data_IF_552756162311
#
_entry.id   IF_552756162311
#
_cell.length_a   1.000
_cell.length_b   1.000
_cell.length_c   1.000
_cell.angle_alpha   90.00
_cell.angle_beta   90.00
_cell.angle_gamma   90.00
#
_symmetry.space_group_name_H-M   'P 1'
#
loop_
_entity.id
_entity.type
_entity.pdbx_description
1 polymer ?
#
# COMPACT_ATOMS: atom_id res chain seq x y z
N UNK A 1 22.11 9.24 -14.84
CA UNK A 1 22.50 10.42 -13.54
C UNK A 1 21.03 9.98 -12.68
N UNK A 2 20.14 9.61 -13.19
CA UNK A 2 18.80 9.50 -12.59
C UNK A 2 18.36 8.12 -12.11
N UNK A 3 19.24 7.39 -12.79
CA UNK A 3 18.82 5.77 -12.22
C UNK A 3 19.75 5.40 -10.94
N UNK A 4 20.90 6.29 -10.76
CA UNK A 4 21.39 6.17 -9.61
C UNK A 4 21.28 6.85 -8.29
N UNK A 5 20.59 8.31 -8.55
CA UNK A 5 19.76 8.78 -7.93
C UNK A 5 18.24 7.96 -6.77
N UNK A 6 17.66 7.07 -8.58
CA UNK A 6 16.80 6.36 -8.00
C UNK A 6 17.42 5.31 -7.04
N UNK A 7 18.37 4.72 -7.15
CA UNK A 7 18.61 3.34 -6.45
C UNK A 7 18.98 4.03 -5.15
N UNK A 8 19.96 5.21 -5.11
CA UNK A 8 19.94 5.94 -3.40
C UNK A 8 18.80 6.18 -2.94
N UNK A 9 17.23 6.27 -3.28
CA UNK A 9 16.78 6.87 -2.25
C UNK A 9 16.19 5.28 -2.22
N UNK A 10 15.88 4.09 -3.10
CA UNK A 10 15.52 2.93 -2.72
C UNK A 10 16.21 2.54 -1.41
N UNK A 11 17.73 2.61 -1.40
CA UNK A 11 18.52 2.30 -0.50
C UNK A 11 18.17 2.99 0.83
N UNK A 12 18.19 4.49 0.79
CA UNK A 12 17.90 5.55 2.35
C UNK A 12 16.04 5.44 2.57
N UNK A 13 15.62 4.83 1.80
CA UNK A 13 14.10 4.72 2.35
C UNK A 13 13.83 2.75 2.87
N UNK A 14 14.75 2.40 2.43
CA UNK A 14 14.71 0.81 3.44
C UNK A 14 15.57 0.93 4.47
N UNK A 15 16.90 1.74 4.45
CA UNK A 15 17.46 2.34 6.05
C UNK A 15 16.41 3.08 7.09
N UNK A 16 15.25 3.68 6.60
CA UNK A 16 14.31 4.59 7.30
C UNK A 16 13.46 3.07 7.73
N UNK A 17 12.82 2.46 6.35
CA UNK A 17 11.72 1.40 6.66
C UNK A 17 12.36 0.43 8.20
N UNK A 18 13.68 0.16 8.11
CA UNK A 18 14.92 -0.36 9.17
C UNK A 18 14.41 0.11 10.61
N UNK A 19 14.50 1.21 10.22
CA UNK A 19 14.96 2.25 11.69
C UNK A 19 12.95 1.97 11.86
N UNK A 20 12.59 2.33 11.55
CA UNK A 20 10.80 2.43 11.54
C UNK A 20 10.40 1.10 12.54
N UNK A 21 11.00 0.09 12.28
CA UNK A 21 10.64 -1.07 12.76
C UNK A 21 11.55 -1.30 14.14
N UNK A 22 12.85 -0.38 14.45
CA UNK A 22 13.61 -0.86 15.41
C UNK A 22 12.84 0.22 16.41
N UNK A 23 12.51 1.17 15.87
CA UNK A 23 11.65 1.76 17.01
C UNK A 23 10.20 1.89 17.44
N UNK A 24 9.47 1.15 16.48
CA UNK A 24 8.66 0.77 17.06
C UNK A 24 8.86 -0.75 17.88
N UNK A 25 9.34 -1.40 17.85
CA UNK A 25 9.84 -2.43 18.63
C UNK A 25 10.25 -1.89 20.27
N UNK A 26 11.20 -0.81 20.35
CA UNK A 26 11.48 -0.22 21.35
C UNK A 26 10.28 1.29 22.04
N UNK A 27 9.09 0.57 21.53
CA UNK A 27 8.05 1.54 21.88
C UNK A 27 8.34 3.41 21.99
N UNK A 28 8.95 3.59 20.76
CA UNK A 28 9.37 4.97 20.55
C UNK A 28 8.21 5.50 19.34
N UNK A 29 7.08 6.35 19.73
CA UNK A 29 5.91 6.15 18.78
C UNK A 29 6.17 7.25 17.60
N UNK A 30 6.87 8.37 18.54
CA UNK A 30 7.21 9.95 17.61
C UNK A 30 7.97 9.19 16.86
N UNK A 31 9.25 8.58 17.27
CA UNK A 31 10.62 8.18 15.80
C UNK A 31 9.52 7.31 15.07
N UNK A 32 9.01 5.98 15.55
CA UNK A 32 7.93 5.66 14.33
C UNK A 32 7.26 6.48 13.53
N UNK A 33 6.54 7.57 14.27
CA UNK A 33 5.81 8.65 12.58
C UNK A 33 7.04 9.01 11.50
N UNK A 34 7.61 9.55 12.21
CA UNK A 34 9.22 10.32 11.24
C UNK A 34 9.47 9.07 10.41
N UNK A 35 9.58 8.31 11.21
CA UNK A 35 10.65 6.79 10.07
C UNK A 35 9.80 6.49 8.65
N UNK A 36 8.24 6.62 9.26
CA UNK A 36 7.66 6.15 8.58
C UNK A 36 7.13 6.47 7.14
N UNK A 37 7.25 8.01 7.46
CA UNK A 37 6.80 9.18 6.65
C UNK A 37 7.93 9.51 5.45
N UNK A 38 9.11 9.48 6.39
CA UNK A 38 10.71 9.47 5.35
C UNK A 38 10.93 7.93 4.58
N UNK A 39 10.26 7.28 4.63
CA UNK A 39 10.70 5.77 4.11
C UNK A 39 9.51 6.60 2.75
N UNK A 40 7.99 6.61 3.01
CA UNK A 40 7.14 7.00 1.75
C UNK A 40 7.74 8.16 1.38
N UNK A 41 8.47 9.54 1.58
CA UNK A 41 8.28 10.14 0.78
C UNK A 41 9.57 10.20 0.15
N UNK A 42 10.47 9.16 -0.28
CA UNK A 42 11.18 8.49 -0.87
C UNK A 42 10.47 7.82 -2.20
N UNK A 43 9.33 7.07 -1.98
CA UNK A 43 8.67 6.70 -2.98
C UNK A 43 7.97 7.85 -4.28
N UNK A 44 7.38 8.92 -2.98
CA UNK A 44 6.95 10.54 -4.21
C UNK A 44 8.10 10.39 -4.67
N UNK A 45 9.46 10.96 -4.16
CA UNK A 45 10.19 11.40 -4.77
C UNK A 45 10.38 10.81 -6.21
N UNK A 46 10.70 9.38 -6.00
CA UNK A 46 11.08 8.16 -7.61
C UNK A 46 9.50 8.56 -8.30
N UNK A 47 8.75 8.57 -7.99
CA UNK A 47 7.60 8.45 -8.87
C UNK A 47 7.47 10.06 -9.72
N UNK A 48 7.66 10.98 -8.80
CA UNK A 48 8.06 12.15 -9.40
C UNK A 48 9.26 12.57 -10.07
N UNK A 49 10.11 11.83 -10.18
CA UNK A 49 12.02 11.87 -11.03
C UNK A 49 10.69 11.03 -12.22
N UNK A 50 9.96 9.68 -12.02
CA UNK A 50 8.84 9.46 -13.41
C UNK A 50 8.34 10.12 -14.18
N UNK A 51 7.63 10.97 -13.58
CA UNK A 51 6.85 11.81 -14.69
C UNK A 51 7.67 12.37 -15.18
N UNK A 52 8.96 13.12 -15.54
CA UNK A 52 9.84 13.27 -16.53
C UNK A 52 10.42 12.73 -17.10
N UNK A 53 10.65 11.33 -17.41
CA UNK A 53 11.39 10.52 -17.69
C UNK A 53 10.58 9.30 -18.58
N UNK A 54 9.38 9.27 -17.78
CA UNK A 54 8.68 8.19 -18.45
C UNK A 54 7.71 8.49 -19.94
N UNK A 55 6.53 7.70 -20.88
CA UNK A 55 6.39 8.17 -21.95
C UNK A 55 4.95 8.26 -21.59
N UNK A 56 4.50 8.13 -20.26
CA UNK A 56 2.98 8.19 -19.99
C UNK A 56 3.10 8.96 -19.10
N UNK A 57 2.90 10.59 -19.12
CA UNK A 57 3.31 11.26 -18.07
C UNK A 57 2.17 11.36 -16.88
N UNK A 58 0.58 11.06 -17.80
CA UNK A 58 -0.38 11.13 -16.62
C UNK A 58 -0.70 9.73 -16.13
N UNK A 59 -0.02 8.34 -16.21
CA UNK A 59 -0.21 7.41 -15.64
C UNK A 59 0.91 8.02 -14.66
N UNK A 60 2.05 8.09 -14.37
CA UNK A 60 2.84 8.45 -13.50
C UNK A 60 2.72 9.63 -12.94
N UNK A 61 1.42 10.72 -13.04
CA UNK A 61 1.09 11.86 -12.14
C UNK A 61 -0.04 10.84 -11.30
N UNK A 62 -0.70 9.99 -11.89
CA UNK A 62 -1.75 9.44 -11.05
C UNK A 62 -1.17 9.00 -10.05
N UNK A 63 -0.02 8.11 -10.48
CA UNK A 63 0.66 6.95 -9.16
C UNK A 63 1.28 7.90 -8.17
N UNK A 64 1.79 9.46 -8.30
CA UNK A 64 2.02 10.30 -7.55
C UNK A 64 1.27 10.70 -6.29
N UNK A 65 -0.01 11.01 -6.59
CA UNK A 65 -0.99 11.37 -5.96
C UNK A 65 -1.30 10.14 -5.57
N UNK A 66 -1.44 9.03 -5.73
CA UNK A 66 -2.08 8.08 -4.73
C UNK A 66 -1.11 7.22 -3.66
N UNK A 67 0.60 7.87 -4.14
CA UNK A 67 1.32 7.47 -3.20
C UNK A 67 1.63 8.71 -2.26
N UNK A 68 1.31 10.05 -2.81
CA UNK A 68 0.68 11.20 -1.70
C UNK A 68 -0.25 10.90 -0.66
N UNK A 69 -1.26 10.12 -1.18
CA UNK A 69 -1.99 10.09 -0.03
C UNK A 69 -2.13 8.45 0.55
N UNK A 70 -1.25 7.60 -0.05
CA UNK A 70 -0.56 7.13 1.14
C UNK A 70 0.20 7.46 1.67
N UNK A 71 0.77 8.32 1.76
CA UNK A 71 1.87 9.04 2.63
C UNK A 71 1.14 9.72 3.86
N UNK A 72 -0.34 10.35 3.59
CA UNK A 72 -0.95 10.79 4.62
C UNK A 72 -1.22 9.97 5.46
N UNK A 73 -1.97 8.72 4.46
CA UNK A 73 -2.73 7.10 5.36
C UNK A 73 -1.33 6.52 6.52
N UNK A 74 -0.04 7.01 6.12
CA UNK A 74 0.64 6.22 6.88
C UNK A 74 1.10 7.16 8.00
N UNK A 75 0.89 8.63 7.88
CA UNK A 75 1.26 9.32 8.96
C UNK A 75 -0.13 9.05 9.68
N UNK A 76 -1.36 9.17 9.27
CA UNK A 76 -2.67 8.79 10.23
C UNK A 76 -2.02 7.82 11.26
N UNK A 77 -1.86 6.50 10.36
CA UNK A 77 -1.52 5.66 10.75
C UNK A 77 -0.86 5.30 11.85
N UNK A 78 0.24 5.89 11.66
CA UNK A 78 1.31 5.71 12.62
C UNK A 78 1.57 6.89 13.78
N UNK A 79 0.34 7.76 13.68
CA UNK A 79 -0.35 8.72 15.12
C UNK A 79 -0.99 7.71 15.56
N UNK A 80 -1.90 6.34 15.80
CA UNK A 80 -2.37 5.95 16.61
C UNK A 80 -1.04 5.16 17.53
N UNK A 81 -0.26 5.23 17.62
CA UNK A 81 0.62 4.90 18.19
C UNK A 81 1.23 5.89 18.99
N UNK A 82 1.20 7.15 19.03
CA UNK A 82 1.18 7.93 19.65
C UNK A 82 0.00 8.12 20.78
N UNK A 83 -1.36 8.65 20.34
CA UNK A 83 -2.63 8.38 20.99
C UNK A 83 -3.42 7.31 21.03
N UNK A 84 -2.70 6.39 21.46
CA UNK A 84 -3.80 5.06 22.04
C UNK A 84 -5.23 5.01 22.69
N UNK A 85 -5.72 6.26 22.53
CA UNK A 85 -7.00 6.30 23.20
C UNK A 85 -8.24 6.68 22.14
N UNK A 86 -7.69 7.12 20.96
CA UNK A 86 -8.06 7.45 19.69
C UNK A 86 -7.32 6.42 18.27
N UNK A 87 -7.45 5.22 18.79
CA UNK A 87 -7.14 4.16 17.99
C UNK A 87 -7.82 4.19 16.84
N UNK A 88 -9.10 4.02 17.21
CA UNK A 88 -10.02 4.20 15.88
C UNK A 88 -10.18 5.07 14.99
N UNK A 89 -9.84 5.82 15.32
CA UNK A 89 -10.23 7.82 14.50
C UNK A 89 -9.14 7.73 14.09
N UNK A 90 -8.14 7.31 14.00
CA UNK A 90 -6.58 7.28 13.45
C UNK A 90 -6.45 6.49 12.25
N UNK A 91 -6.60 4.77 13.04
CA UNK A 91 -6.57 4.10 12.06
C UNK A 91 -7.75 4.36 10.93
N UNK A 92 -8.96 4.57 11.26
CA UNK A 92 -9.86 4.62 10.22
C UNK A 92 -10.01 6.06 9.13
N UNK A 93 -8.95 7.11 9.68
CA UNK A 93 -8.41 8.33 8.53
C UNK A 93 -7.31 7.58 8.06
N UNK A 94 -6.14 7.00 8.57
CA UNK A 94 -5.18 6.73 7.69
C UNK A 94 -5.95 5.59 6.87
N UNK A 95 -7.05 4.46 7.01
CA UNK A 95 -7.43 3.89 6.00
C UNK A 95 -8.42 4.72 4.56
N UNK A 96 -8.79 5.56 5.05
CA UNK A 96 -9.73 6.44 4.14
C UNK A 96 -8.71 7.23 3.51
N UNK A 97 -7.52 7.68 3.89
CA UNK A 97 -6.23 8.80 3.24
C UNK A 97 -5.99 7.37 1.77
N UNK A 98 -5.91 6.06 2.37
CA UNK A 98 -5.23 4.89 1.47
C UNK A 98 -6.39 4.32 0.26
N UNK A 99 -7.72 4.95 0.85
CA UNK A 99 -8.52 4.82 -0.12
C UNK A 99 -8.39 5.36 -1.23
N UNK A 100 -8.07 6.93 -0.94
CA UNK A 100 -8.44 7.78 -1.53
C UNK A 100 -6.95 7.59 -2.92
N UNK A 101 -5.57 7.33 -2.34
CA UNK A 101 -4.51 6.57 -2.78
C UNK A 101 -5.13 5.62 -3.74
N UNK A 102 -5.71 4.55 -3.25
CA UNK A 102 -5.99 3.58 -4.22
C UNK A 102 -7.10 3.42 -5.60
N UNK A 103 -7.99 4.51 -5.49
CA UNK A 103 -8.86 5.41 -6.12
C UNK A 103 -8.19 5.94 -7.72
N UNK A 104 -6.99 6.74 -7.38
CA UNK A 104 -6.26 6.89 -8.10
C UNK A 104 -5.06 6.31 -9.30
N UNK A 105 -5.06 4.76 -8.37
CA UNK A 105 -4.19 3.70 -8.59
C UNK A 105 -5.21 2.97 -9.65
N UNK A 106 -6.59 2.86 -9.20
CA UNK A 106 -7.55 2.01 -10.33
C UNK A 106 -8.10 3.27 -11.40
N UNK A 107 -8.17 4.28 -11.23
CA UNK A 107 -8.18 5.41 -12.37
C UNK A 107 -6.30 5.19 -13.45
N UNK A 108 -5.38 5.25 -12.83
CA UNK A 108 -4.03 5.05 -13.76
C UNK A 108 -4.24 3.26 -14.41
N UNK A 109 -4.45 2.77 -13.46
CA UNK A 109 -4.57 1.21 -14.54
C UNK A 109 -5.22 1.05 -15.33
N UNK A 110 -6.60 1.64 -15.12
CA UNK A 110 -7.62 1.31 -16.57
C UNK A 110 -7.85 2.40 -17.36
N UNK A 111 -6.76 3.78 -17.36
CA UNK A 111 -6.74 4.71 -18.59
C UNK A 111 -5.34 3.71 -19.29
N UNK A 112 -4.91 2.92 -18.80
CA UNK A 112 -3.53 2.10 -19.92
C UNK A 112 -4.26 0.64 -20.09
N UNK A 113 -5.44 0.10 -19.46
CA UNK A 113 -5.73 -1.17 -19.76
C UNK A 113 -7.14 -1.24 -19.57
N UNK A 114 -8.33 -0.74 -20.47
CA UNK A 114 -9.82 -0.80 -20.38
C UNK A 114 -10.26 -1.30 -20.51
N UNK A 115 -9.67 -2.80 -20.82
CA UNK A 115 -10.44 -4.35 -20.37
C UNK A 115 -10.20 -5.17 -19.00
N UNK A 116 -9.17 -4.63 -18.19
CA UNK A 116 -8.45 -5.33 -17.16
C UNK A 116 -9.57 -5.72 -16.36
N UNK A 117 -10.72 -5.39 -16.68
CA UNK A 117 -12.13 -5.64 -15.41
C UNK A 117 -12.79 -6.97 -15.80
N UNK A 118 -11.85 -7.70 -17.19
CA UNK A 118 -12.41 -9.22 -17.37
C UNK A 118 -11.54 -10.14 -16.57
N UNK A 119 -10.26 -9.92 -16.19
CA UNK A 119 -9.78 -11.12 -15.02
C UNK A 119 -9.79 -10.16 -13.68
N UNK A 120 -9.96 -9.28 -13.11
CA UNK A 120 -10.05 -8.42 -12.24
C UNK A 120 -11.22 -9.24 -11.86
N UNK A 121 -12.50 -8.53 -12.08
CA UNK A 121 -13.63 -9.26 -11.38
C UNK A 121 -13.85 -11.26 -10.91
N UNK A 122 -13.30 -11.73 -11.47
CA UNK A 122 -12.95 -13.20 -11.06
C UNK A 122 -12.03 -13.49 -10.48
N UNK A 123 -10.91 -12.99 -10.36
CA UNK A 123 -10.28 -12.38 -9.53
C UNK A 123 -9.91 -12.01 -7.98
N UNK A 124 -11.46 -11.32 -7.98
CA UNK A 124 -11.24 -9.65 -6.81
C UNK A 124 -12.48 -11.24 -6.27
N UNK A 125 -13.42 -12.27 -6.42
CA UNK A 125 -14.15 -13.01 -6.05
C UNK A 125 -13.73 -13.71 -5.09
N UNK A 126 -12.06 -14.51 -5.81
CA UNK A 126 -11.16 -15.35 -4.97
C UNK A 126 -10.67 -14.74 -4.16
N UNK A 127 -10.03 -13.10 -4.12
CA UNK A 127 -9.61 -12.73 -3.21
C UNK A 127 -10.53 -11.87 -1.79
N UNK A 128 -11.53 -11.79 -2.20
CA UNK A 128 -12.78 -11.69 -0.69
C UNK A 128 -13.35 -12.67 -0.41
N UNK A 129 -13.04 -14.29 -1.20
CA UNK A 129 -13.32 -15.38 -0.26
C UNK A 129 -12.05 -15.52 0.33
N UNK A 130 -10.51 -15.51 0.15
CA UNK A 130 -9.32 -15.47 1.24
C UNK A 130 -9.78 -14.44 2.13
N UNK A 131 -9.90 -13.42 2.00
CA UNK A 131 -10.30 -12.60 3.14
C UNK A 131 -11.17 -12.90 3.81
N UNK A 132 -12.42 -13.05 3.95
CA UNK A 132 -13.26 -13.75 4.68
C UNK A 132 -13.12 -14.93 5.22
N UNK A 133 -12.30 -15.88 4.63
CA UNK A 133 -11.41 -17.18 5.21
C UNK A 133 -10.51 -16.65 6.26
N UNK A 134 -9.69 -15.44 5.61
CA UNK A 134 -8.81 -14.95 7.16
C UNK A 134 -9.54 -14.62 8.21
N UNK A 135 -10.50 -13.68 8.03
CA UNK A 135 -11.41 -12.99 9.12
C UNK A 135 -11.33 -14.11 10.12
N UNK A 136 -12.10 -15.32 9.52
CA UNK A 136 -12.67 -16.14 10.25
C UNK A 136 -11.79 -17.23 11.24
N UNK A 137 -10.66 -17.19 10.73
CA UNK A 137 -9.74 -17.88 10.76
C UNK A 137 -9.15 -17.74 12.02
N UNK A 138 -8.33 -16.27 12.22
CA UNK A 138 -8.27 -15.19 12.95
C UNK A 138 -9.04 -14.49 14.15
N UNK A 139 -10.25 -14.75 13.60
CA UNK A 139 -11.53 -14.46 14.96
C UNK A 139 -11.74 -12.91 15.47
N UNK A 140 -11.55 -12.08 13.75
CA UNK A 140 -11.16 -10.53 13.99
C UNK A 140 -12.42 -9.54 14.41
N UNK A 141 -11.81 -8.90 15.28
CA UNK A 141 -13.11 -8.71 16.50
C UNK A 141 -12.92 -6.46 16.48
N UNK A 142 -13.61 -6.41 14.85
CA UNK A 142 -13.57 -5.13 14.46
C UNK A 142 -14.68 -4.09 15.50
N UNK A 143 -15.63 -4.82 15.82
CA UNK A 143 -16.85 -4.34 16.16
C UNK A 143 -17.23 -2.89 15.48
N UNK A 144 -17.65 -1.70 15.83
CA UNK A 144 -17.84 -0.73 14.83
C UNK A 144 -17.41 -0.52 13.66
N UNK A 145 -16.28 -1.08 13.68
CA UNK A 145 -15.08 -0.50 12.44
C UNK A 145 -15.40 -1.49 10.91
N UNK A 146 -16.33 -2.61 11.45
CA UNK A 146 -16.35 -3.79 10.30
C UNK A 146 -17.16 -3.42 8.82
N UNK A 147 -18.30 -2.29 9.08
CA UNK A 147 -18.60 -1.86 7.78
C UNK A 147 -17.59 -1.21 6.62
N UNK A 148 -16.88 -0.45 7.51
CA UNK A 148 -15.64 0.40 6.84
C UNK A 148 -14.85 -0.01 6.45
N UNK A 149 -13.90 -0.56 7.39
CA UNK A 149 -13.15 -1.51 7.43
C UNK A 149 -13.25 -2.63 5.88
N UNK A 150 -14.37 -3.26 5.86
CA UNK A 150 -14.79 -4.36 5.08
C UNK A 150 -14.86 -3.96 3.36
N UNK A 151 -15.31 -2.39 3.51
CA UNK A 151 -15.58 -1.60 2.42
C UNK A 151 -14.22 -1.26 1.96
N UNK A 152 -13.71 -0.72 2.74
CA UNK A 152 -11.90 -0.30 2.32
C UNK A 152 -11.19 -1.74 2.19
N UNK A 153 -11.33 -2.66 2.84
CA UNK A 153 -10.64 -4.25 1.89
C UNK A 153 -10.95 -4.41 0.48
N UNK A 154 -12.61 -4.40 0.44
CA UNK A 154 -12.92 -4.85 -0.82
C UNK A 154 -12.48 -3.89 -1.64
N UNK A 155 -12.16 -2.79 -1.73
CA UNK A 155 -11.48 -1.56 -2.63
C UNK A 155 -10.20 -1.97 -2.29
N UNK A 156 -9.06 -2.17 -1.65
CA UNK A 156 -7.64 -3.05 -1.65
C UNK A 156 -7.86 -3.93 -2.99
N UNK A 157 -8.57 -4.99 -2.15
CA UNK A 157 -8.51 -6.29 -3.34
C UNK A 157 -9.10 -5.86 -4.48
N UNK A 158 -9.85 -5.10 -4.75
CA UNK A 158 -10.35 -4.47 -6.40
C UNK A 158 -8.92 -3.87 -7.15
N UNK A 159 -8.31 -2.97 -5.97
CA UNK A 159 -6.79 -2.29 -6.85
C UNK A 159 -6.37 -3.50 -6.81
N UNK A 160 -5.77 -4.23 -6.13
CA UNK A 160 -4.80 -5.34 -5.97
C UNK A 160 -4.64 -6.03 -7.43
N UNK A 161 -6.25 -6.76 -7.73
CA UNK A 161 -6.29 -7.81 -8.86
C UNK A 161 -6.64 -7.15 -10.39
N UNK A 162 -7.04 -5.39 -10.39
CA UNK A 162 -6.94 -4.41 -11.26
C UNK A 162 -5.08 -4.50 -12.15
N UNK A 163 -4.42 -4.79 -11.18
CA UNK A 163 -3.46 -4.07 -11.39
C UNK A 163 -2.38 -5.75 -11.83
N UNK A 164 -3.60 -6.68 -11.51
CA UNK A 164 -2.59 -7.87 -11.86
C UNK A 164 -3.28 -7.99 -13.55
N UNK A 165 -4.67 -7.86 -13.52
CA UNK A 165 -5.31 -7.82 -14.76
C UNK A 165 -4.89 -6.66 -15.91
N UNK A 166 -4.08 -5.72 -15.36
CA UNK A 166 -3.32 -4.99 -16.41
C UNK A 166 -2.56 -5.36 -16.90
N UNK A 167 -1.67 -6.28 -15.79
CA UNK A 167 -0.66 -6.77 -16.14
C UNK A 167 -0.86 -7.93 -17.47
N UNK A 168 -2.09 -8.55 -17.61
CA UNK A 168 -2.80 -9.61 -18.66
C UNK A 168 -2.60 -9.00 -19.63
N UNK A 169 -3.61 -7.86 -19.72
CA UNK A 169 -4.29 -7.25 -20.82
C UNK A 169 -3.44 -6.07 -21.46
N UNK A 170 -1.88 -5.76 -20.88
CA UNK A 170 -1.14 -4.72 -20.85
C UNK A 170 0.21 -5.06 -20.46
N UNK A 171 0.69 -6.16 -21.03
CA UNK A 171 1.90 -6.13 -21.11
C UNK A 171 3.58 -5.49 -20.83
N UNK A 172 3.65 -4.99 -20.05
CA UNK A 172 5.20 -4.26 -19.56
C UNK A 172 5.88 -4.38 -18.54
N UNK A 173 7.32 -4.19 -18.28
CA UNK A 173 7.49 -4.25 -17.09
C UNK A 173 6.98 -3.16 -15.92
N UNK A 174 6.36 -2.21 -16.20
CA UNK A 174 5.70 -1.31 -15.74
C UNK A 174 4.34 -1.93 -14.59
N UNK A 175 3.77 -2.52 -15.87
CA UNK A 175 2.78 -3.59 -15.50
C UNK A 175 2.75 -4.42 -14.74
N UNK A 176 3.83 -5.49 -15.06
CA UNK A 176 3.91 -6.31 -14.30
C UNK A 176 4.35 -5.65 -12.75
N UNK A 177 5.20 -4.68 -12.65
CA UNK A 177 5.71 -4.40 -11.21
C UNK A 177 4.41 -3.84 -9.94
N UNK A 178 3.80 -3.27 -10.95
CA UNK A 178 2.59 -3.10 -10.38
C UNK A 178 1.24 -4.26 -9.92
N UNK A 179 1.38 -5.09 -10.80
CA UNK A 179 0.48 -6.05 -10.56
C UNK A 179 1.22 -7.01 -9.42
N UNK A 180 2.63 -7.11 -8.71
CA UNK A 180 3.31 -7.42 -8.01
C UNK A 180 2.93 -6.46 -6.81
N UNK A 181 3.16 -5.77 -7.22
CA UNK A 181 3.15 -4.28 -5.94
C UNK A 181 1.20 -4.75 -5.42
N UNK A 182 0.00 -4.62 -6.53
CA UNK A 182 -1.11 -4.68 -6.19
C UNK A 182 -1.46 -6.10 -5.00
N UNK A 183 -0.70 -7.37 -5.72
CA UNK A 183 -1.47 -8.63 -4.79
C UNK A 183 -0.02 -8.38 -3.42
N UNK A 184 1.21 -8.06 -3.08
CA UNK A 184 1.73 -7.41 -1.90
C UNK A 184 0.92 -6.23 -1.06
N UNK A 185 0.09 -5.73 -1.95
CA UNK A 185 -0.34 -4.59 -0.48
C UNK A 185 -1.75 -5.64 -0.31
N UNK A 186 -2.77 -6.16 -0.96
CA UNK A 186 -3.54 -7.13 -0.25
C UNK A 186 -3.01 -7.66 0.51
N UNK A 187 -1.85 -8.65 0.68
CA UNK A 187 -1.36 -9.20 1.17
C UNK A 187 -0.68 -8.35 2.51
N UNK A 188 -0.39 -7.08 2.94
CA UNK A 188 0.28 -6.82 3.87
C UNK A 188 -0.74 -6.02 4.60
N UNK A 189 -2.62 -5.44 4.14
CA UNK A 189 -3.49 -4.98 4.66
C UNK A 189 -4.34 -6.24 5.34
N UNK A 190 -4.04 -7.78 4.79
CA UNK A 190 -4.64 -9.13 5.52
C UNK A 190 -3.90 -9.21 6.68
N UNK A 191 -2.44 -9.26 6.67
CA UNK A 191 -1.47 -9.23 7.43
C UNK A 191 -1.46 -8.13 8.85
N UNK A 192 -2.02 -6.87 8.24
CA UNK A 192 -2.44 -5.64 9.40
C UNK A 192 -3.76 -5.61 10.16
N UNK A 193 -4.50 -6.23 9.33
CA UNK A 193 -5.93 -6.31 9.91
C UNK A 193 -5.55 -7.81 11.26
N UNK A 194 -5.11 -8.91 10.99
CA UNK A 194 -4.88 -9.78 12.05
C UNK A 194 -4.08 -9.24 12.84
N UNK A 195 -2.74 -8.44 12.85
CA UNK A 195 -1.94 -7.70 13.63
C UNK A 195 -2.76 -6.88 14.63
N UNK A 196 -4.05 -6.17 14.20
CA UNK A 196 -4.71 -5.14 14.84
C UNK A 196 -5.63 -5.81 15.45
N UNK A 197 -6.75 -6.49 15.06
CA UNK A 197 -7.84 -7.14 15.35
C UNK A 197 -7.83 -8.64 15.64
N UNK A 198 -6.72 -9.64 15.50
CA UNK A 198 -6.99 -10.98 16.37
C UNK A 198 -6.46 -11.13 17.78
N UNK A 199 -6.56 -10.08 18.58
CA UNK A 199 -5.99 -10.27 19.86
C UNK A 199 -5.00 -10.81 20.08
N UNK A 200 -4.13 -11.28 19.31
CA UNK A 200 -2.46 -11.60 19.07
C UNK A 200 -1.02 -10.51 18.21
N UNK A 201 -1.14 -9.48 18.38
CA UNK A 201 -0.21 -8.87 17.98
C UNK A 201 1.48 -9.66 17.91
N UNK A 202 2.15 -9.91 17.10
CA UNK A 202 3.51 -10.14 17.40
C UNK A 202 4.48 -9.14 16.51
N UNK A 203 5.64 -8.93 17.19
CA UNK A 203 6.61 -8.44 16.11
C UNK A 203 6.91 -9.19 14.66
N UNK A 204 6.71 -10.11 14.97
CA UNK A 204 6.76 -11.10 13.28
C UNK A 204 5.99 -10.50 12.56
N UNK A 205 4.65 -10.19 12.98
CA UNK A 205 3.46 -10.11 12.33
C UNK A 205 3.79 -8.28 11.76
N UNK A 206 4.38 -7.42 12.52
CA UNK A 206 4.66 -6.22 12.60
C UNK A 206 5.70 -5.99 11.20
N UNK A 207 6.46 -6.58 11.16
CA UNK A 207 7.75 -6.83 10.33
C UNK A 207 7.10 -7.30 8.95
N UNK A 208 6.18 -8.13 9.18
CA UNK A 208 5.81 -8.67 7.31
C UNK A 208 5.13 -7.63 6.98
N UNK A 209 4.08 -6.86 7.79
CA UNK A 209 3.07 -5.49 7.35
C UNK A 209 3.96 -5.21 6.08
N UNK A 210 4.84 -4.03 7.16
CA UNK A 210 5.75 -3.30 6.26
C UNK A 210 6.70 -4.02 5.47
N UNK A 211 7.27 -5.08 5.81
CA UNK A 211 8.07 -5.50 4.37
C UNK A 211 7.22 -5.35 3.22
N UNK A 212 6.35 -6.13 3.09
CA UNK A 212 4.99 -6.62 1.56
C UNK A 212 4.23 -4.87 1.68
N UNK A 213 4.24 -3.99 2.71
CA UNK A 213 4.10 -2.58 2.18
C UNK A 213 4.73 -1.73 1.55
N UNK A 214 6.16 -1.72 1.71
CA UNK A 214 6.75 -0.97 1.49
C UNK A 214 7.16 -1.55 0.21
N UNK A 215 7.71 -2.59 -0.04
CA UNK A 215 7.70 -3.71 -1.36
C UNK A 215 6.59 -3.45 -2.28
N UNK A 216 5.56 -3.02 -1.88
CA UNK A 216 4.42 -2.32 -3.28
C UNK A 216 4.38 -1.27 -2.85
N UNK A 217 5.03 -0.07 -2.32
CA UNK A 217 4.94 1.30 -2.53
C UNK A 217 5.75 1.67 -3.17
N UNK A 218 7.45 0.71 -3.37
CA UNK A 218 8.98 1.13 -4.28
C UNK A 218 8.07 0.73 -5.52
N UNK A 219 7.25 -0.39 -5.33
CA UNK A 219 7.02 -1.28 -7.05
C UNK A 219 6.12 -0.84 -8.04
N UNK A 220 5.40 0.20 -6.97
CA UNK A 220 4.38 1.08 -7.57
C UNK A 220 5.10 2.19 -8.32
N UNK A 221 5.66 2.96 -7.30
CA UNK A 221 6.97 4.10 -8.03
C UNK A 221 7.72 3.99 -9.50
N UNK A 222 8.26 2.38 -8.50
CA UNK A 222 9.29 1.99 -10.10
C UNK A 222 8.23 1.70 -11.15
N UNK A 223 7.34 1.38 -11.26
CA UNK A 223 6.16 1.01 -12.48
C UNK A 223 6.59 2.32 -13.28
N UNK A 224 6.39 3.15 -13.09
CA UNK A 224 6.14 4.10 -13.85
C UNK A 224 6.77 4.72 -14.56
N UNK A 225 8.27 4.29 -14.80
CA UNK A 225 9.77 4.44 -14.83
C UNK A 225 9.72 3.54 -16.36
N UNK A 226 8.73 1.90 -16.30
CA UNK A 226 8.64 1.41 -17.11
C UNK A 226 7.53 1.14 -18.11
N UNK A 227 6.30 2.15 -17.80
CA UNK A 227 5.31 2.68 -18.66
C UNK A 227 4.82 3.63 -20.09
#
# INVERSE_FOLDING_TARGET
MYIAFIVILVLVGLFFGLKFTQVTENNDPVMAVLFKGLTTVCCIVIAAIAVFHTTDRHFAVLLMFGLFFGFLGDELLALRFVFTEKFSLYFLSGAMSFLVGHVFYVVALYSIAPKAWIAAIPLLIIAMLLEYQNSKKHDLKLGKLYFPLAGYCAFVCFMGVSAVGTAIFNFSIGTLLFGIAGVSFIISDSILSVQCFSGNPTNGKNRAVHITYWLAQYLIALSALFI
#
